data_IF_093604925232
#
_entry.id   IF_093604925232
#
_cell.length_a   1.000
_cell.length_b   1.000
_cell.length_c   1.000
_cell.angle_alpha   90.00
_cell.angle_beta   90.00
_cell.angle_gamma   90.00
#
_symmetry.space_group_name_H-M   'P 1'
#
loop_
_entity.id
_entity.type
_entity.pdbx_description
1 polymer ?
#
# COMPACT_ATOMS: atom_id res chain seq x y z
N UNK A 1 -56.97 35.14 -45.87
CA UNK A 1 -56.10 36.16 -45.38
C UNK A 1 -56.10 36.52 -43.58
N UNK A 2 -55.32 36.02 -42.60
CA UNK A 2 -54.86 36.82 -41.50
C UNK A 2 -53.91 36.39 -41.05
N UNK A 3 -53.16 37.18 -40.55
CA UNK A 3 -51.48 37.38 -40.80
C UNK A 3 -51.21 37.11 -38.97
N UNK A 4 -50.90 36.49 -38.21
CA UNK A 4 -50.69 36.44 -36.39
C UNK A 4 -48.83 36.12 -36.55
N UNK A 5 -48.02 36.87 -36.58
CA UNK A 5 -46.77 37.03 -35.53
C UNK A 5 -46.75 37.37 -34.69
N UNK A 6 -45.95 36.13 -33.93
CA UNK A 6 -45.37 36.65 -32.14
C UNK A 6 -44.13 35.44 -32.14
N UNK A 7 -42.71 35.52 -32.25
CA UNK A 7 -41.55 35.66 -31.45
C UNK A 7 -41.30 34.29 -30.86
N UNK A 8 -40.42 34.05 -30.96
CA UNK A 8 -39.33 32.71 -30.42
C UNK A 8 -38.80 33.86 -29.49
N UNK A 9 -38.57 33.13 -28.35
CA UNK A 9 -37.72 33.57 -27.36
C UNK A 9 -36.98 32.07 -27.53
N UNK A 10 -35.41 32.64 -27.69
CA UNK A 10 -34.85 31.06 -27.01
C UNK A 10 -34.16 30.84 -25.89
N UNK A 11 -35.08 29.99 -25.57
CA UNK A 11 -34.44 29.26 -24.35
C UNK A 11 -33.23 28.39 -24.58
N UNK A 12 -32.03 28.99 -24.11
CA UNK A 12 -30.88 28.62 -23.66
C UNK A 12 -31.11 26.99 -22.92
N UNK A 13 -30.99 26.17 -23.25
CA UNK A 13 -30.53 25.17 -22.12
C UNK A 13 -29.82 24.01 -22.68
N UNK A 14 -28.35 24.39 -23.10
CA UNK A 14 -27.20 23.45 -23.18
C UNK A 14 -26.90 22.87 -22.23
N UNK A 15 -27.72 21.51 -21.97
CA UNK A 15 -27.45 20.63 -20.99
C UNK A 15 -26.14 19.85 -21.48
N UNK A 16 -24.94 20.28 -21.04
CA UNK A 16 -23.80 19.51 -20.90
C UNK A 16 -23.92 18.42 -19.79
N UNK A 17 -24.60 17.53 -19.99
CA UNK A 17 -23.58 16.21 -18.79
C UNK A 17 -22.52 15.76 -18.67
N UNK A 18 -21.99 16.76 -17.83
CA UNK A 18 -20.98 16.62 -17.55
C UNK A 18 -20.34 15.12 -16.27
N UNK A 19 -20.08 14.05 -17.18
CA UNK A 19 -19.82 13.02 -16.27
C UNK A 19 -18.85 12.95 -15.49
N UNK A 20 -18.96 13.56 -14.45
CA UNK A 20 -18.02 13.17 -13.31
C UNK A 20 -17.47 11.94 -13.19
N UNK A 21 -16.39 11.66 -13.71
CA UNK A 21 -15.94 9.98 -13.63
C UNK A 21 -15.18 10.21 -12.19
N UNK A 22 -15.49 9.64 -11.12
CA UNK A 22 -15.06 9.37 -9.96
C UNK A 22 -13.78 7.99 -10.48
N UNK A 23 -12.67 8.42 -9.90
CA UNK A 23 -11.63 7.76 -10.37
C UNK A 23 -11.48 7.73 -8.78
N UNK A 24 -11.72 5.84 -8.82
CA UNK A 24 -11.57 5.44 -7.60
C UNK A 24 -9.74 5.09 -7.81
N UNK A 25 -8.92 5.78 -7.21
CA UNK A 25 -7.66 5.48 -7.20
C UNK A 25 -7.02 4.34 -6.04
N UNK A 26 -7.74 3.24 -6.62
CA UNK A 26 -7.17 1.87 -6.15
C UNK A 26 -5.16 1.76 -5.70
N UNK A 27 -5.23 2.11 -4.96
CA UNK A 27 -3.82 2.12 -4.54
C UNK A 27 -3.09 0.69 -4.33
N UNK A 28 -2.48 0.55 -6.07
CA UNK A 28 -1.81 -1.31 -6.33
C UNK A 28 -0.52 -0.89 -5.40
N UNK A 29 -0.14 -1.43 -4.44
CA UNK A 29 0.69 -1.69 -4.02
C UNK A 29 1.53 -2.35 -4.28
N UNK A 30 3.23 -2.24 -4.51
CA UNK A 30 3.84 -3.67 -5.14
C UNK A 30 4.43 -5.21 -3.95
N UNK A 31 4.31 -6.33 -4.39
CA UNK A 31 4.09 -7.53 -3.17
C UNK A 31 5.50 -7.92 -2.99
N UNK A 32 5.56 -7.72 -1.35
CA UNK A 32 7.07 -8.66 -1.16
C UNK A 32 7.52 -9.50 -2.28
N UNK A 33 9.08 -9.11 -2.54
CA UNK A 33 9.58 -10.52 -3.56
C UNK A 33 9.17 -9.97 -4.83
N UNK A 34 8.30 -8.89 -4.92
CA UNK A 34 8.04 -8.64 -6.24
C UNK A 34 9.55 -7.76 -6.90
N UNK A 35 9.62 -8.47 -8.17
CA UNK A 35 10.69 -7.85 -9.02
C UNK A 35 10.17 -6.64 -9.74
N UNK A 36 10.74 -5.17 -9.10
CA UNK A 36 9.78 -3.86 -9.59
C UNK A 36 9.23 -3.64 -11.07
N UNK A 37 8.37 -4.48 -10.79
CA UNK A 37 7.39 -2.96 -11.96
C UNK A 37 6.70 -1.95 -11.10
N UNK A 38 7.69 -0.95 -11.18
CA UNK A 38 7.48 0.69 -11.56
C UNK A 38 6.25 0.73 -12.30
N UNK A 39 5.16 0.25 -12.68
CA UNK A 39 4.40 -0.01 -13.75
C UNK A 39 2.09 0.31 -12.85
N UNK A 40 2.60 1.02 -12.07
CA UNK A 40 1.36 2.22 -11.70
C UNK A 40 1.91 2.95 -10.82
N UNK A 41 3.47 3.65 -11.18
CA UNK A 41 3.68 4.64 -10.00
C UNK A 41 2.35 6.10 -10.23
N UNK A 42 1.51 6.32 -9.76
CA UNK A 42 0.21 7.13 -9.52
C UNK A 42 1.33 8.20 -9.37
N UNK A 43 0.51 9.71 -10.13
CA UNK A 43 1.27 10.70 -10.09
C UNK A 43 2.03 11.15 -8.68
N UNK A 44 1.76 10.91 -7.86
CA UNK A 44 1.89 10.64 -6.26
C UNK A 44 3.26 9.74 -5.72
N UNK A 45 3.64 9.27 -6.47
CA UNK A 45 4.40 7.98 -5.98
C UNK A 45 5.99 8.54 -5.86
N UNK A 46 6.35 9.09 -4.98
CA UNK A 46 7.83 9.55 -4.76
C UNK A 46 8.79 8.29 -3.98
N UNK A 47 9.71 8.29 -4.73
CA UNK A 47 10.76 7.26 -4.35
C UNK A 47 11.70 7.89 -3.06
N UNK A 48 11.32 7.95 -1.34
CA UNK A 48 11.94 8.60 -0.35
C UNK A 48 13.44 7.91 -0.21
N UNK A 49 14.42 8.55 0.23
CA UNK A 49 15.71 8.05 1.07
C UNK A 49 15.81 8.46 1.90
N UNK A 50 16.64 7.19 3.16
CA UNK A 50 16.71 7.44 4.63
C UNK A 50 18.01 6.65 5.08
N UNK A 51 18.38 7.16 6.02
CA UNK A 51 20.15 6.39 6.14
C UNK A 51 20.99 6.80 5.51
N UNK A 52 21.67 8.18 5.23
CA UNK A 52 22.11 8.50 3.95
C UNK A 52 21.95 8.04 2.48
N UNK A 53 20.91 7.64 2.35
CA UNK A 53 20.66 6.91 0.59
C UNK A 53 20.42 5.45 0.78
N UNK A 54 21.14 4.80 2.28
CA UNK A 54 21.19 3.63 2.17
C UNK A 54 19.72 2.59 2.09
N UNK A 55 18.71 3.38 2.40
CA UNK A 55 17.20 2.87 2.48
C UNK A 55 16.45 3.54 1.84
N UNK A 56 15.36 3.31 0.11
CA UNK A 56 14.97 3.47 -0.70
C UNK A 56 13.30 3.02 -0.53
N UNK A 57 12.49 3.95 -0.53
CA UNK A 57 11.64 3.38 -0.30
C UNK A 57 10.23 4.33 -0.84
N UNK A 58 8.96 3.32 -1.70
CA UNK A 58 8.05 4.02 -2.22
C UNK A 58 6.85 4.21 -0.95
N UNK A 59 5.87 5.35 -0.99
CA UNK A 59 5.13 5.48 0.06
C UNK A 59 3.82 5.76 -0.30
N UNK A 60 2.82 5.60 0.20
CA UNK A 60 1.57 5.21 -0.14
C UNK A 60 0.62 5.67 0.88
N UNK A 61 -0.51 6.51 0.55
CA UNK A 61 -1.79 6.27 1.97
C UNK A 61 -3.00 6.22 1.27
N UNK A 62 -3.49 4.96 1.63
CA UNK A 62 -5.07 4.97 1.58
C UNK A 62 -5.97 5.92 1.71
N UNK A 63 -6.98 5.90 0.73
CA UNK A 63 -8.71 6.49 1.62
C UNK A 63 -8.71 6.57 3.23
N UNK A 64 -8.45 5.73 3.30
CA UNK A 64 -8.82 4.91 5.14
C UNK A 64 -7.28 5.94 5.79
N UNK A 65 -6.45 6.34 5.44
CA UNK A 65 -5.44 6.87 6.34
C UNK A 65 -4.22 5.88 6.63
N UNK A 66 -4.18 4.88 5.80
CA UNK A 66 -2.97 3.70 6.19
C UNK A 66 -2.38 3.69 5.04
N UNK A 67 -0.72 4.44 5.95
CA UNK A 67 0.19 4.54 5.42
C UNK A 67 0.79 3.11 4.82
N UNK A 68 1.68 2.82 3.77
CA UNK A 68 2.32 1.53 3.39
C UNK A 68 3.60 2.05 3.00
N UNK A 69 5.13 2.17 3.61
CA UNK A 69 6.22 2.08 2.47
C UNK A 69 6.38 0.52 2.27
N UNK A 70 7.13 0.78 0.90
CA UNK A 70 7.94 -0.18 0.23
C UNK A 70 9.01 -0.13 0.04
N UNK A 71 9.55 -0.86 0.86
CA UNK A 71 11.61 -0.98 0.59
C UNK A 71 12.10 -1.65 -0.32
N UNK A 72 12.65 -1.03 -1.29
CA UNK A 72 13.52 -1.56 -2.29
C UNK A 72 14.73 -1.30 -2.41
N UNK A 73 15.60 -2.37 -3.42
CA UNK A 73 16.58 -2.99 -3.19
C UNK A 73 17.41 -2.07 -4.95
N UNK A 74 18.87 -2.27 -5.37
CA UNK A 74 19.26 -1.81 -6.26
C UNK A 74 18.57 -2.12 -7.72
N UNK A 75 18.26 -3.26 -7.73
CA UNK A 75 17.50 -3.85 -8.77
C UNK A 75 15.83 -3.14 -8.86
N UNK A 76 15.52 -2.89 -7.63
CA UNK A 76 13.87 -2.47 -7.63
C UNK A 76 13.45 -3.48 -7.09
N UNK A 77 13.77 -4.82 -6.54
CA UNK A 77 13.01 -5.59 -6.01
C UNK A 77 12.54 -5.20 -4.41
N UNK A 78 11.49 -5.65 -4.13
CA UNK A 78 10.64 -5.34 -2.70
C UNK A 78 11.06 -5.91 -1.91
N UNK A 79 12.08 -6.20 -0.92
CA UNK A 79 12.87 -6.71 -0.04
C UNK A 79 11.81 -6.60 0.80
N UNK A 80 11.20 -5.18 1.55
CA UNK A 80 10.84 -5.07 2.99
C UNK A 80 9.03 -4.57 2.61
N UNK A 81 8.11 -4.36 3.24
CA UNK A 81 7.13 -3.44 3.12
C UNK A 81 6.87 -3.31 4.74
N UNK A 82 6.76 -1.85 5.02
CA UNK A 82 5.52 -1.67 6.53
C UNK A 82 4.79 -0.99 6.06
N UNK A 83 3.57 -0.45 7.00
CA UNK A 83 2.50 -0.06 7.24
C UNK A 83 2.17 0.44 8.81
N UNK A 84 1.52 1.77 8.58
CA UNK A 84 0.57 2.42 9.62
C UNK A 84 -0.59 2.82 9.19
N UNK A 85 -1.33 2.56 10.57
CA UNK A 85 -2.97 3.55 10.36
C UNK A 85 -3.87 3.13 11.09
N UNK A 86 -4.97 4.13 11.12
CA UNK A 86 -6.36 3.65 11.88
C UNK A 86 -7.05 2.14 11.99
N UNK A 87 -6.22 1.28 10.62
CA UNK A 87 -7.31 -0.24 10.49
C UNK A 87 -5.92 -0.95 9.80
N UNK A 88 -5.76 -2.30 9.46
CA UNK A 88 -5.07 -3.07 9.06
C UNK A 88 -5.18 -3.15 7.74
N UNK A 89 -3.99 -3.20 6.89
CA UNK A 89 -3.80 -2.87 5.59
C UNK A 89 -4.46 -4.43 5.05
N UNK A 90 -4.61 -4.66 3.41
CA UNK A 90 -4.82 -6.00 2.96
C UNK A 90 -3.20 -6.74 2.71
N UNK A 91 -2.91 -7.19 4.05
CA UNK A 91 -1.71 -8.17 4.59
C UNK A 91 -1.44 -9.17 3.16
N UNK A 92 -2.69 -9.72 2.86
CA UNK A 92 -2.58 -11.01 1.73
C UNK A 92 -2.26 -10.15 -0.03
N UNK A 93 -2.35 -8.87 0.10
CA UNK A 93 -2.22 -8.02 -1.47
C UNK A 93 -0.59 -8.00 -0.94
N UNK A 94 -0.33 -7.15 0.02
CA UNK A 94 1.05 -6.80 0.81
C UNK A 94 1.72 -8.10 0.67
N UNK A 95 1.77 -9.10 0.74
CA UNK A 95 3.27 -10.26 1.21
C UNK A 95 2.76 -11.34 -0.26
N UNK A 96 1.82 -11.15 -0.51
CA UNK A 96 1.71 -11.66 -2.18
C UNK A 96 2.28 -13.12 -1.86
N UNK A 97 3.00 -13.98 -2.64
CA UNK A 97 3.38 -15.36 -2.39
C UNK A 97 3.87 -15.62 -1.08
N UNK A 98 4.29 -14.74 -0.19
CA UNK A 98 4.83 -14.90 1.23
C UNK A 98 3.52 -14.98 1.98
N UNK A 99 2.46 -14.89 1.71
CA UNK A 99 1.35 -14.76 2.45
C UNK A 99 0.87 -16.43 3.08
N UNK A 100 0.93 -17.35 2.53
CA UNK A 100 0.60 -18.90 2.76
C UNK A 100 1.76 -19.42 3.72
N UNK A 101 3.16 -18.71 4.01
CA UNK A 101 4.09 -19.04 4.75
C UNK A 101 3.78 -18.07 5.94
N UNK A 102 3.21 -16.78 5.47
CA UNK A 102 2.90 -16.37 7.01
C UNK A 102 1.65 -16.62 7.53
N UNK A 103 0.59 -17.06 7.36
CA UNK A 103 -0.04 -18.12 7.96
C UNK A 103 0.03 -19.42 8.08
N UNK A 104 0.74 -19.96 7.97
CA UNK A 104 1.71 -21.05 8.32
C UNK A 104 1.99 -20.64 9.95
N UNK A 105 3.10 -19.45 9.73
CA UNK A 105 3.89 -19.02 10.96
C UNK A 105 3.24 -19.09 11.79
N UNK A 106 2.06 -18.09 11.59
CA UNK A 106 0.55 -17.32 12.61
C UNK A 106 -0.02 -18.45 13.37
N UNK A 107 -0.55 -19.99 12.69
CA UNK A 107 -1.24 -20.96 13.12
C UNK A 107 -0.41 -21.80 14.13
N UNK A 108 0.76 -21.97 13.92
CA UNK A 108 1.84 -22.22 15.11
C UNK A 108 2.25 -21.73 16.32
N UNK A 109 2.28 -19.71 16.37
CA UNK A 109 2.48 -18.98 17.05
C UNK A 109 1.10 -18.95 17.91
N UNK A 110 0.10 -19.08 17.51
CA UNK A 110 -1.07 -18.93 18.31
C UNK A 110 -1.22 -19.73 19.07
N UNK A 111 -0.88 -21.34 18.57
CA UNK A 111 -0.51 -21.84 20.15
C UNK A 111 0.41 -21.75 21.01
N UNK A 112 1.48 -20.88 20.87
CA UNK A 112 2.51 -20.39 21.74
C UNK A 112 1.94 -19.57 22.84
N UNK A 113 2.05 -18.35 22.14
CA UNK A 113 1.95 -17.04 22.79
C UNK A 113 0.75 -16.07 22.28
N UNK A 114 0.26 -15.29 23.42
CA UNK A 114 -0.97 -14.30 23.64
C UNK A 114 -0.74 -12.88 22.17
N UNK A 115 -2.35 -12.84 22.38
CA UNK A 115 -2.54 -11.81 20.92
C UNK A 115 -1.92 -10.28 21.09
N UNK A 116 -0.89 -9.72 21.68
CA UNK A 116 -0.57 -8.31 21.92
C UNK A 116 0.60 -7.69 21.45
N UNK A 117 1.64 -8.85 20.46
CA UNK A 117 2.62 -8.13 19.72
C UNK A 117 2.86 -9.84 18.84
N UNK A 118 2.13 -9.69 17.66
CA UNK A 118 2.45 -11.23 16.75
C UNK A 118 3.49 -10.70 15.93
N UNK A 119 4.41 -11.46 16.49
CA UNK A 119 5.95 -11.84 15.47
C UNK A 119 5.50 -13.47 15.02
N UNK A 120 5.77 -13.18 13.75
CA UNK A 120 5.59 -14.73 12.80
C UNK A 120 7.15 -14.56 11.65
N UNK A 121 7.91 -15.18 12.37
CA UNK A 121 8.59 -15.62 11.64
C UNK A 121 9.15 -17.42 11.10
N UNK A 122 9.31 -17.50 9.59
CA UNK A 122 8.94 -18.62 9.11
C UNK A 122 9.86 -18.78 7.65
N UNK A 123 10.39 -19.55 7.75
CA UNK A 123 11.39 -19.66 6.82
C UNK A 123 12.42 -18.36 6.41
N UNK A 124 12.08 -17.51 5.36
CA UNK A 124 12.94 -16.32 5.14
C UNK A 124 11.96 -14.75 5.43
N UNK A 125 10.42 -15.28 5.59
CA UNK A 125 9.96 -14.61 6.26
C UNK A 125 9.52 -14.38 7.88
N UNK A 126 9.89 -12.82 7.93
CA UNK A 126 9.87 -12.24 9.05
C UNK A 126 8.61 -11.30 9.28
N UNK A 127 7.59 -11.52 9.80
CA UNK A 127 5.76 -10.49 10.07
C UNK A 127 6.13 -10.18 11.44
N UNK A 128 6.31 -8.79 11.79
CA UNK A 128 6.04 -8.47 13.10
C UNK A 128 4.77 -7.11 13.29
N UNK A 129 3.39 -7.27 13.88
CA UNK A 129 2.47 -7.02 14.18
C UNK A 129 2.21 -6.05 15.62
N UNK A 130 1.81 -5.06 15.24
CA UNK A 130 1.54 -4.23 16.95
C UNK A 130 0.12 -3.41 17.08
N UNK A 131 -0.25 -3.28 17.84
CA UNK A 131 -1.65 -2.41 18.28
C UNK A 131 -1.22 -1.31 19.20
N UNK A 132 -1.53 0.27 19.48
CA UNK A 132 -1.19 1.02 20.30
C UNK A 132 -2.01 2.36 19.73
N UNK A 133 -2.45 2.31 21.03
CA UNK A 133 -3.45 3.70 21.23
C UNK A 133 -4.68 3.40 19.55
N UNK A 134 -5.46 2.23 19.25
CA UNK A 134 -5.98 2.40 18.13
C UNK A 134 -5.53 2.68 16.94
N UNK A 135 -3.92 2.51 17.06
CA UNK A 135 -3.45 2.40 15.33
C UNK A 135 -2.61 1.17 15.11
N UNK A 136 -2.65 0.31 14.42
CA UNK A 136 -2.47 -0.70 13.76
C UNK A 136 -1.18 -0.14 13.33
N UNK A 137 0.39 -1.09 13.55
CA UNK A 137 1.66 -0.34 12.93
C UNK A 137 1.98 -2.36 12.20
N UNK A 138 3.12 -2.46 11.34
CA UNK A 138 3.54 -3.69 11.18
C UNK A 138 4.34 -3.24 9.87
N UNK A 139 5.30 -4.60 9.87
CA UNK A 139 6.40 -4.82 8.98
C UNK A 139 6.38 -5.98 8.57
N UNK A 140 6.68 -6.44 7.11
CA UNK A 140 7.45 -7.77 6.66
C UNK A 140 8.46 -7.79 5.91
N UNK A 141 9.43 -8.53 5.94
CA UNK A 141 10.81 -8.72 5.33
C UNK A 141 11.51 -9.68 5.23
N UNK A 142 12.00 -9.96 4.21
CA UNK A 142 12.87 -10.80 3.83
C UNK A 142 14.22 -11.08 4.43
N UNK A 143 14.46 -12.15 5.20
CA UNK A 143 16.11 -11.43 5.91
C UNK A 143 16.77 -12.13 5.02
N UNK A 144 17.32 -12.89 3.81
CA UNK A 144 18.08 -13.09 3.44
C UNK A 144 17.91 -11.92 1.64
N UNK A 145 17.16 -10.91 1.96
CA UNK A 145 17.24 -10.10 0.89
C UNK A 145 17.41 -8.67 1.12
N UNK A 146 17.54 -8.59 2.50
CA UNK A 146 18.04 -7.41 2.89
C UNK A 146 19.51 -6.89 2.10
N UNK A 147 19.59 -5.83 1.72
CA UNK A 147 20.76 -5.01 1.22
C UNK A 147 21.93 -4.69 1.82
N UNK A 148 22.90 -4.89 1.84
CA UNK A 148 24.32 -4.75 2.27
C UNK A 148 24.05 -3.09 2.93
N UNK A 149 24.40 -3.69 4.43
CA UNK A 149 24.39 -2.40 5.32
C UNK A 149 23.32 -2.30 5.90
N UNK A 150 22.07 -2.97 5.02
CA UNK A 150 20.43 -2.61 5.76
C UNK A 150 20.15 -3.54 7.17
N UNK A 151 19.40 -2.87 7.67
CA UNK A 151 19.13 -3.75 9.04
C UNK A 151 17.63 -4.07 9.04
N UNK A 152 16.79 -4.95 9.98
CA UNK A 152 15.52 -4.72 10.43
C UNK A 152 15.18 -3.66 11.01
N UNK A 153 15.92 -2.98 11.56
CA UNK A 153 15.58 -1.83 12.55
C UNK A 153 15.77 -0.80 11.63
N UNK A 154 16.10 -0.58 10.77
CA UNK A 154 15.72 0.33 9.32
C UNK A 154 14.30 0.25 8.45
N UNK A 155 14.04 -0.63 9.40
CA UNK A 155 12.27 -0.51 8.35
C UNK A 155 11.76 -0.35 9.72
N UNK A 156 10.69 0.91 8.92
CA UNK A 156 10.01 1.48 10.13
C UNK A 156 8.45 1.80 9.71
#
# INVERSE_FOLDING_TARGET
MVKIKIRIPHYVIATHLAMLALAAATSVHAQLGAAGRAGSASQDDIMHQAQGGLVRYHETTDAHGIVVRQYVDSDGGVYAVSWRGPAMPDVQSLLGEYFDTFRQGASASIADAGLHTARVAQGDLVVENRVRLREFSGRAWLASELPPGVSATDIQ
#
